data_IF_945170339289
#
_entry.id   IF_945170339289
#
_cell.length_a   1.000
_cell.length_b   1.000
_cell.length_c   1.000
_cell.angle_alpha   90.00
_cell.angle_beta   90.00
_cell.angle_gamma   90.00
#
_symmetry.space_group_name_H-M   'P 1'
#
loop_
_entity.id
_entity.type
_entity.pdbx_description
1 polymer ?
#
# COMPACT_ATOMS: atom_id res chain seq x y z
N UNK A 1 13.47 3.06 -16.96
CA UNK A 1 12.72 4.53 -15.94
C UNK A 1 12.07 4.18 -14.86
N UNK A 2 11.65 5.31 -14.06
CA UNK A 2 10.98 5.18 -13.01
C UNK A 2 9.09 5.91 -13.72
N UNK A 3 8.47 5.19 -12.93
CA UNK A 3 7.48 5.38 -13.45
C UNK A 3 6.07 5.66 -12.67
N UNK A 4 6.55 5.82 -11.07
CA UNK A 4 5.12 6.33 -10.34
C UNK A 4 5.51 8.17 -10.03
N UNK A 5 6.76 8.26 -10.01
CA UNK A 5 6.62 9.84 -9.89
C UNK A 5 7.65 10.55 -11.10
N UNK A 6 7.47 11.79 -11.25
CA UNK A 6 8.40 12.71 -12.32
C UNK A 6 10.15 12.89 -11.06
N UNK A 7 11.22 11.48 -11.84
CA UNK A 7 12.46 11.67 -11.68
C UNK A 7 13.84 12.43 -12.28
N UNK A 8 12.92 13.27 -13.09
CA UNK A 8 13.68 14.45 -13.77
C UNK A 8 14.94 15.24 -13.11
N UNK A 9 14.29 15.79 -11.48
CA UNK A 9 15.28 16.35 -10.81
C UNK A 9 16.30 15.68 -10.29
N UNK A 10 16.00 14.78 -10.04
CA UNK A 10 16.84 13.52 -9.05
C UNK A 10 18.41 12.44 -9.46
N UNK A 11 18.97 12.63 -8.57
CA UNK A 11 20.14 11.77 -9.33
C UNK A 11 20.34 10.33 -10.07
N UNK A 12 19.30 9.58 -9.34
CA UNK A 12 18.71 8.82 -9.45
C UNK A 12 17.75 8.90 -10.29
N UNK A 13 17.69 7.67 -11.56
CA UNK A 13 16.65 7.83 -12.48
C UNK A 13 16.31 6.38 -13.20
N UNK A 14 16.07 5.53 -11.54
CA UNK A 14 15.98 4.10 -11.79
C UNK A 14 15.07 3.80 -10.28
N UNK A 15 14.50 2.78 -10.66
CA UNK A 15 13.65 1.63 -9.38
C UNK A 15 13.07 0.10 -10.10
N UNK A 16 13.40 -0.73 -9.11
CA UNK A 16 13.16 -2.06 -9.27
C UNK A 16 10.90 -1.94 -9.10
N UNK A 17 10.34 -1.27 -10.00
CA UNK A 17 8.74 -1.26 -9.33
C UNK A 17 8.08 -2.48 -9.62
N UNK A 18 7.14 -2.81 -9.13
CA UNK A 18 6.10 -4.15 -9.59
C UNK A 18 5.71 -4.04 -10.66
N UNK A 19 5.94 -4.44 -11.98
CA UNK A 19 5.46 -4.44 -12.91
C UNK A 19 4.14 -5.46 -12.75
N UNK A 20 3.30 -4.78 -13.75
CA UNK A 20 1.60 -5.26 -14.24
C UNK A 20 0.80 -5.42 -13.14
N UNK A 21 1.04 -4.61 -11.26
CA UNK A 21 0.41 -4.96 -10.99
C UNK A 21 -0.74 -4.24 -10.77
N UNK A 22 -2.33 -4.78 -10.60
CA UNK A 22 -3.15 -3.93 -10.81
C UNK A 22 -4.41 -4.36 -9.17
N UNK A 23 -4.26 -3.31 -8.77
CA UNK A 23 -5.22 -3.25 -7.09
C UNK A 23 -6.54 -4.09 -7.43
N UNK A 24 -6.82 -3.80 -8.60
CA UNK A 24 -8.83 -4.06 -8.98
C UNK A 24 -9.00 -5.27 -9.48
N UNK A 25 -7.65 -6.52 -8.87
CA UNK A 25 -8.19 -7.77 -8.92
C UNK A 25 -8.18 -8.27 -7.50
N UNK A 26 -7.93 -7.47 -6.63
CA UNK A 26 -7.54 -7.73 -5.33
C UNK A 26 -8.66 -6.94 -4.75
N UNK A 27 -8.98 -5.98 -4.69
CA UNK A 27 -10.00 -4.83 -3.61
C UNK A 27 -10.85 -4.17 -5.04
N UNK A 28 -11.96 -4.15 -4.35
CA UNK A 28 -13.24 -3.11 -4.89
C UNK A 28 -12.61 -1.87 -4.90
N UNK A 29 -13.30 -0.65 -5.25
CA UNK A 29 -12.79 0.53 -5.71
C UNK A 29 -12.80 1.15 -3.98
N UNK A 30 -13.63 0.98 -3.55
CA UNK A 30 -13.69 1.94 -2.28
C UNK A 30 -13.08 1.09 -1.16
N UNK A 31 -12.38 -0.04 -1.10
CA UNK A 31 -11.44 -0.99 0.02
C UNK A 31 -10.04 -0.36 -0.66
N UNK A 32 -9.71 -0.32 -2.53
CA UNK A 32 -8.80 0.56 -2.65
C UNK A 32 -7.74 1.39 -2.05
N UNK A 33 -8.91 2.43 -1.61
CA UNK A 33 -8.96 3.94 -1.18
C UNK A 33 -8.72 3.76 0.43
N UNK A 34 -8.20 2.71 0.62
CA UNK A 34 -8.20 2.63 2.03
C UNK A 34 -6.69 2.01 2.69
N UNK A 35 -5.81 1.74 1.55
CA UNK A 35 -4.75 1.20 1.66
C UNK A 35 -3.80 1.72 0.78
N UNK A 36 -2.82 2.35 1.55
CA UNK A 36 -1.29 2.38 0.89
C UNK A 36 -0.44 2.05 -0.54
N UNK A 37 0.25 1.48 -1.33
CA UNK A 37 0.75 0.81 -1.75
C UNK A 37 1.26 -0.56 -1.44
N UNK A 38 2.23 0.01 -0.20
CA UNK A 38 2.62 -1.24 0.52
C UNK A 38 1.82 -2.34 0.56
N UNK A 39 0.49 -1.60 1.50
CA UNK A 39 -0.24 -2.78 2.11
C UNK A 39 -0.90 -3.70 1.03
N UNK A 40 -1.45 -2.71 -0.13
CA UNK A 40 -2.27 -3.30 -1.33
C UNK A 40 -1.53 -4.78 -1.99
N UNK A 41 0.54 -4.17 -1.92
CA UNK A 41 1.52 -5.75 -2.21
C UNK A 41 1.38 -6.50 -1.17
N UNK A 42 1.58 -6.12 -0.09
CA UNK A 42 1.39 -7.51 1.13
C UNK A 42 0.47 -8.12 0.76
N UNK A 43 -0.74 -7.50 0.59
CA UNK A 43 -1.97 -8.43 0.72
C UNK A 43 -1.90 -9.31 -0.75
N UNK A 44 -1.29 -9.12 -2.20
CA UNK A 44 -1.43 -9.44 -3.02
C UNK A 44 -0.11 -10.39 -2.76
N UNK A 45 1.38 -10.46 -2.35
CA UNK A 45 1.71 -11.51 -1.75
C UNK A 45 0.98 -12.84 -0.58
N UNK A 46 0.40 -11.86 0.41
CA UNK A 46 -0.55 -12.87 1.27
C UNK A 46 -0.91 -13.69 0.48
N UNK A 47 -2.03 -13.36 -0.87
CA UNK A 47 -2.83 -13.97 -1.59
C UNK A 47 -2.26 -15.62 -2.03
N UNK A 48 -0.93 -14.88 -2.67
CA UNK A 48 -0.33 -15.98 -3.72
C UNK A 48 0.27 -16.49 -2.95
N UNK A 49 0.76 -16.29 -1.52
CA UNK A 49 1.45 -17.54 -0.88
C UNK A 49 0.80 -18.75 -0.64
N UNK A 50 -0.78 -18.06 0.53
CA UNK A 50 -1.96 -19.02 0.81
C UNK A 50 -2.36 -19.77 -0.58
N UNK A 51 -2.38 -19.61 -1.61
CA UNK A 51 -2.71 -20.32 -2.54
C UNK A 51 -1.93 -21.22 -2.98
N UNK A 52 -0.26 -20.91 -3.00
CA UNK A 52 0.69 -21.84 -3.12
C UNK A 52 1.19 -23.02 -1.90
N UNK A 53 0.52 -22.90 -1.07
CA UNK A 53 0.49 -23.47 0.40
C UNK A 53 -0.54 -24.37 0.24
N UNK A 54 -1.59 -24.62 -0.46
CA UNK A 54 -2.41 -25.66 -0.87
C UNK A 54 -3.17 -26.17 0.53
N UNK A 55 -3.17 -24.37 1.45
CA UNK A 55 -4.16 -24.96 3.12
C UNK A 55 -5.37 -24.85 2.84
N UNK A 56 -5.51 -25.33 3.35
CA UNK A 56 -7.80 -25.41 3.01
C UNK A 56 -7.86 -24.99 4.74
N UNK A 57 -8.10 -23.57 4.37
CA UNK A 57 -8.16 -22.71 5.58
C UNK A 57 -9.65 -23.48 6.53
N UNK A 58 -10.20 -24.37 6.04
CA UNK A 58 -11.48 -24.43 6.32
C UNK A 58 -11.81 -26.00 6.76
N UNK A 59 -10.62 -26.66 7.01
CA UNK A 59 -9.95 -27.58 7.94
C UNK A 59 -8.75 -27.45 8.84
N UNK A 60 -8.41 -26.46 8.95
CA UNK A 60 -6.95 -25.71 9.91
C UNK A 60 -7.91 -24.86 10.76
N UNK A 61 -7.44 -25.15 11.91
CA UNK A 61 -8.16 -24.53 13.56
C UNK A 61 -6.94 -23.02 13.08
N UNK A 62 -8.61 -22.04 12.88
CA UNK A 62 -7.83 -20.58 12.66
C UNK A 62 -7.13 -20.16 14.28
N UNK A 63 -7.11 -20.38 15.64
CA UNK A 63 -6.94 -19.81 16.09
C UNK A 63 -5.30 -20.48 16.62
N UNK A 64 -5.07 -21.07 15.79
CA UNK A 64 -3.55 -21.33 15.67
C UNK A 64 -2.32 -20.90 14.61
N UNK A 65 -2.85 -19.53 14.24
CA UNK A 65 -2.61 -19.44 12.74
C UNK A 65 -2.89 -18.24 13.26
N UNK A 66 -1.61 -17.43 12.40
CA UNK A 66 -0.93 -15.92 13.29
C UNK A 66 -0.65 -15.32 11.77
N UNK A 67 -0.73 -14.21 11.63
CA UNK A 67 0.21 -13.37 10.67
C UNK A 67 1.23 -12.36 11.61
N UNK A 68 2.53 -12.51 10.73
CA UNK A 68 3.26 -11.56 11.19
C UNK A 68 4.00 -10.48 10.00
N UNK A 69 3.40 -9.44 10.08
CA UNK A 69 4.09 -8.67 8.66
C UNK A 69 4.62 -6.97 9.47
N UNK A 70 5.50 -6.69 8.62
CA UNK A 70 5.99 -5.60 8.61
C UNK A 70 6.43 -4.74 7.17
N UNK A 71 6.54 -3.55 7.72
CA UNK A 71 6.60 -2.72 6.67
C UNK A 71 7.98 -1.71 7.52
N UNK A 72 9.19 -1.06 6.38
CA UNK A 72 10.27 -0.46 7.04
C UNK A 72 9.55 0.63 7.25
N UNK A 73 9.41 1.82 6.57
CA UNK A 73 8.59 3.14 6.33
C UNK A 73 6.93 2.81 5.93
N UNK A 74 6.43 1.82 6.14
CA UNK A 74 4.70 2.30 6.26
C UNK A 74 4.59 2.85 4.92
N UNK A 75 3.01 3.42 4.65
CA UNK A 75 2.60 3.93 4.01
C UNK A 75 3.36 5.54 3.22
N UNK A 76 4.79 5.63 3.20
CA UNK A 76 5.71 6.49 3.01
C UNK A 76 4.80 7.74 1.56
N UNK A 77 4.00 7.09 0.42
CA UNK A 77 3.24 7.51 -0.47
C UNK A 77 2.40 8.43 0.07
N UNK A 78 1.57 8.17 0.69
CA UNK A 78 0.11 8.71 1.59
C UNK A 78 0.26 9.29 1.96
N UNK A 79 2.20 9.81 3.28
CA UNK A 79 2.56 10.56 3.79
C UNK A 79 2.98 12.02 3.18
N UNK A 80 3.32 11.44 1.84
CA UNK A 80 4.11 12.47 0.75
C UNK A 80 2.84 13.23 0.42
N UNK A 81 1.72 12.49 -0.76
CA UNK A 81 0.71 12.96 -0.67
C UNK A 81 -0.61 13.89 -0.06
N UNK A 82 -0.65 13.40 1.19
CA UNK A 82 -1.17 14.09 2.26
C UNK A 82 -0.54 15.35 2.66
N UNK A 83 0.44 15.22 3.29
CA UNK A 83 1.62 16.29 2.98
C UNK A 83 1.59 17.82 3.07
N UNK A 84 2.43 16.91 1.48
CA UNK A 84 2.40 18.09 0.29
C UNK A 84 0.96 18.51 -0.14
N UNK A 85 -0.21 17.77 -0.15
CA UNK A 85 -1.39 18.22 -0.42
C UNK A 85 -1.71 19.46 0.64
N UNK A 86 -1.34 19.52 2.05
CA UNK A 86 -1.90 20.73 2.66
C UNK A 86 -0.78 21.70 2.65
N UNK A 87 0.46 21.32 2.10
CA UNK A 87 1.77 22.30 1.90
C UNK A 87 0.85 23.17 0.89
N UNK A 88 0.64 22.46 -0.55
CA UNK A 88 0.17 23.65 -1.27
C UNK A 88 -0.98 24.10 -1.61
N UNK A 89 -2.01 23.41 -0.43
CA UNK A 89 -3.23 24.40 -0.16
C UNK A 89 -3.35 25.00 1.70
N UNK A 90 -2.55 25.45 1.88
CA UNK A 90 -2.21 25.86 3.22
C UNK A 90 -3.40 27.06 3.67
N UNK A 91 -3.78 27.53 2.59
CA UNK A 91 -5.20 28.76 2.73
C UNK A 91 -6.42 27.58 3.13
N UNK A 92 -6.49 26.44 3.00
CA UNK A 92 -7.58 26.11 3.02
C UNK A 92 -7.77 24.60 4.56
N UNK A 93 -6.72 25.51 5.11
CA UNK A 93 -6.20 24.80 6.62
C UNK A 93 -5.93 23.16 6.23
N UNK A 94 -6.13 22.32 7.24
CA UNK A 94 -5.22 20.98 7.34
C UNK A 94 -6.69 19.61 7.14
N UNK A 95 -6.33 20.00 5.46
CA UNK A 95 -7.57 18.95 5.33
C UNK A 95 -7.13 17.62 4.69
N UNK A 96 -7.08 16.63 5.38
CA UNK A 96 -6.59 15.11 5.22
C UNK A 96 -7.28 14.23 5.15
N UNK A 97 -6.80 13.19 4.62
CA UNK A 97 -8.19 12.13 4.44
C UNK A 97 -8.13 11.38 5.49
N UNK A 98 -9.32 10.93 5.93
CA UNK A 98 -9.88 10.11 7.12
C UNK A 98 -9.00 9.21 7.48
N UNK A 99 -8.61 8.70 6.29
CA UNK A 99 -7.73 7.74 5.88
C UNK A 99 -6.08 7.91 6.02
N UNK A 100 -5.73 8.96 6.26
CA UNK A 100 -4.52 8.85 6.42
C UNK A 100 -3.35 7.98 7.30
N UNK A 101 -3.97 8.55 8.65
CA UNK A 101 -3.08 7.77 9.96
C UNK A 101 -3.56 6.13 9.38
N UNK A 102 -4.41 5.59 9.17
CA UNK A 102 -4.35 3.86 9.18
C UNK A 102 -3.62 3.32 7.82
N UNK A 103 -3.53 4.60 6.88
CA UNK A 103 -3.02 3.93 5.73
C UNK A 103 -1.21 4.23 5.66
N UNK A 104 -1.12 4.70 6.81
CA UNK A 104 0.68 4.91 7.59
C UNK A 104 1.07 3.88 8.16
N UNK A 105 0.06 2.84 8.61
CA UNK A 105 0.42 1.96 9.81
C UNK A 105 -0.28 0.63 9.69
N UNK A 106 -1.00 0.65 8.60
CA UNK A 106 -1.94 -0.50 8.50
C UNK A 106 -1.21 -1.52 7.29
#
# INVERSE_FOLDING_TARGET
PITHFDASAFKTQFACEVKDFDPSKLFDRKEQRKYDRYAQLAVAAAKEAMENSGMDLEKENKDRIGVIFSAGIGGIRTFEEEVGGYYVNIDKGPRFNPFFIPKMIA
#
